data_IF_662009813078
#
_entry.id   IF_662009813078
#
_cell.length_a   1.000
_cell.length_b   1.000
_cell.length_c   1.000
_cell.angle_alpha   90.00
_cell.angle_beta   90.00
_cell.angle_gamma   90.00
#
_symmetry.space_group_name_H-M   'P 1'
#
loop_
_entity.id
_entity.type
_entity.pdbx_description
1 polymer ?
#
# COMPACT_ATOMS: atom_id res chain seq x y z
N UNK A 1 -19.52 -12.34 -4.52
CA UNK A 1 -18.59 -13.55 -4.21
C UNK A 1 -17.87 -13.27 -2.97
N UNK A 2 -18.40 -14.00 -2.24
CA UNK A 2 -17.81 -14.66 -0.52
C UNK A 2 -15.99 -14.36 -0.44
N UNK A 3 -15.47 -12.89 0.01
CA UNK A 3 -14.19 -13.11 0.90
C UNK A 3 -13.89 -13.07 2.35
N UNK A 4 -13.22 -13.44 2.60
CA UNK A 4 -12.71 -12.99 4.37
C UNK A 4 -11.56 -12.01 4.57
N UNK A 5 -11.98 -11.04 4.89
CA UNK A 5 -10.34 -10.60 5.41
C UNK A 5 -9.72 -10.64 6.59
N UNK A 6 -8.68 -11.26 6.25
CA UNK A 6 -7.53 -11.59 7.28
C UNK A 6 -6.58 -10.93 7.47
N UNK A 7 -5.26 -11.27 8.05
CA UNK A 7 -4.04 -10.46 8.15
C UNK A 7 -3.37 -11.51 7.29
N UNK A 8 -2.16 -11.09 6.72
CA UNK A 8 -1.59 -11.64 5.83
C UNK A 8 -0.12 -12.36 6.16
N UNK A 9 0.25 -13.79 6.06
CA UNK A 9 0.50 -14.66 6.44
C UNK A 9 2.22 -14.45 5.30
N UNK A 10 3.56 -14.92 5.68
CA UNK A 10 4.73 -15.15 5.23
C UNK A 10 4.81 -15.83 3.76
N UNK A 11 3.95 -16.72 3.81
CA UNK A 11 3.86 -17.53 2.42
C UNK A 11 3.04 -16.94 1.32
N UNK A 12 2.46 -15.83 1.20
CA UNK A 12 1.57 -15.05 0.63
C UNK A 12 2.49 -13.91 0.24
N UNK A 13 3.70 -13.94 0.39
CA UNK A 13 4.87 -12.57 0.08
C UNK A 13 4.96 -12.64 -1.31
N UNK A 14 4.81 -13.38 -2.31
CA UNK A 14 4.66 -13.31 -3.81
C UNK A 14 3.42 -12.69 -4.58
N UNK A 15 2.38 -12.76 -3.92
CA UNK A 15 1.03 -12.22 -4.66
C UNK A 15 0.96 -10.72 -3.69
N UNK A 16 0.87 -11.21 -2.56
CA UNK A 16 1.01 -9.09 -1.82
C UNK A 16 2.01 -8.66 -2.85
N UNK A 17 3.57 -8.90 -3.23
CA UNK A 17 4.58 -8.35 -3.71
C UNK A 17 3.86 -7.73 -5.13
N UNK A 18 3.17 -8.99 -5.65
CA UNK A 18 2.47 -8.38 -7.56
C UNK A 18 1.50 -7.36 -7.10
N UNK A 19 0.59 -7.94 -6.43
CA UNK A 19 -0.41 -6.95 -6.32
C UNK A 19 0.12 -5.22 -5.56
N UNK A 20 0.98 -5.40 -5.00
CA UNK A 20 1.62 -3.78 -4.27
C UNK A 20 2.34 -3.10 -5.53
N UNK A 21 2.91 -3.70 -6.16
CA UNK A 21 3.41 -3.02 -7.80
C UNK A 21 2.13 -2.40 -8.32
N UNK A 22 1.36 -3.87 -8.81
CA UNK A 22 -0.07 -3.35 -9.37
C UNK A 22 -0.92 -2.02 -9.13
N UNK A 23 -0.74 -2.05 -7.06
CA UNK A 23 -0.94 -0.51 -6.63
C UNK A 23 -0.37 0.80 -7.19
N UNK A 24 1.19 0.35 -7.26
CA UNK A 24 2.14 1.31 -7.59
C UNK A 24 2.43 1.91 -9.01
N UNK A 25 1.35 1.17 -10.00
CA UNK A 25 1.73 1.22 -11.20
C UNK A 25 3.12 0.41 -11.99
N UNK A 26 3.46 -0.33 -12.55
CA UNK A 26 4.54 -0.57 -13.43
C UNK A 26 5.48 0.21 -13.67
N UNK A 27 4.73 1.61 -14.34
CA UNK A 27 6.16 2.97 -14.54
C UNK A 27 6.59 3.71 -13.41
N UNK A 28 6.18 3.57 -12.06
CA UNK A 28 6.41 3.65 -11.07
C UNK A 28 7.78 2.84 -10.47
N UNK A 29 7.23 1.33 -10.58
CA UNK A 29 7.84 0.37 -10.33
C UNK A 29 9.22 0.22 -11.05
N UNK A 30 9.48 0.28 -12.26
CA UNK A 30 10.34 0.94 -13.20
C UNK A 30 11.46 2.02 -13.44
N UNK A 31 10.39 3.29 -13.10
CA UNK A 31 11.61 4.25 -12.46
C UNK A 31 12.11 4.28 -10.86
N UNK A 32 11.39 3.26 -9.99
CA UNK A 32 12.25 2.82 -8.56
C UNK A 32 13.71 1.81 -9.11
N UNK A 33 13.52 0.99 -10.53
CA UNK A 33 14.26 -0.23 -10.34
C UNK A 33 15.31 1.05 -11.09
N UNK A 34 14.86 1.44 -12.32
CA UNK A 34 15.72 2.52 -13.46
C UNK A 34 15.91 1.75 -14.44
N UNK A 35 16.90 2.23 -15.06
CA UNK A 35 16.95 1.91 -16.97
C UNK A 35 17.78 0.23 -16.58
N UNK A 36 18.23 0.20 -15.69
CA UNK A 36 19.32 -1.34 -16.06
C UNK A 36 18.73 -2.41 -15.26
N UNK A 37 17.44 -1.99 -14.51
CA UNK A 37 16.73 -3.27 -13.94
C UNK A 37 15.53 -3.54 -14.63
N UNK A 38 15.02 -5.08 -14.52
CA UNK A 38 13.45 -4.73 -15.16
C UNK A 38 12.48 -4.79 -13.69
N UNK A 39 10.95 -5.04 -14.04
CA UNK A 39 10.27 -5.57 -13.37
C UNK A 39 10.30 -6.17 -12.61
N UNK A 40 10.94 -7.31 -12.99
CA UNK A 40 11.16 -9.24 -12.11
C UNK A 40 12.12 -8.42 -11.35
N UNK A 41 12.98 -7.88 -11.70
CA UNK A 41 14.40 -7.07 -10.49
C UNK A 41 13.68 -6.51 -9.37
N UNK A 42 12.67 -5.64 -9.98
CA UNK A 42 11.99 -4.59 -8.57
C UNK A 42 10.72 -5.76 -7.32
N UNK A 43 10.25 -6.49 -8.47
CA UNK A 43 9.52 -8.09 -7.75
C UNK A 43 10.41 -8.63 -6.94
N UNK A 44 11.68 -8.92 -7.39
CA UNK A 44 12.76 -9.79 -6.17
C UNK A 44 12.60 -8.96 -5.20
N UNK A 45 13.22 -7.68 -5.04
CA UNK A 45 13.19 -6.57 -4.29
C UNK A 45 11.75 -6.67 -3.52
N UNK A 46 10.52 -6.07 -3.94
CA UNK A 46 9.86 -5.63 -3.10
C UNK A 46 8.68 -7.27 -2.55
N UNK A 47 9.29 -8.48 -3.02
CA UNK A 47 9.37 -9.90 -2.40
C UNK A 47 10.36 -9.84 -0.88
N UNK A 48 11.35 -9.54 -1.33
CA UNK A 48 11.45 -9.25 0.27
C UNK A 48 11.64 -8.26 1.21
N UNK A 49 10.84 -7.34 0.67
CA UNK A 49 10.56 -6.26 1.66
C UNK A 49 9.15 -6.49 2.22
N UNK A 50 8.08 -7.12 1.80
CA UNK A 50 6.84 -8.21 2.49
C UNK A 50 7.65 -8.97 3.24
N UNK A 51 8.51 -9.97 2.88
CA UNK A 51 8.66 -10.73 3.95
C UNK A 51 9.43 -10.40 5.29
N UNK A 52 9.93 -9.48 5.40
CA UNK A 52 10.57 -8.73 6.63
C UNK A 52 9.57 -8.05 7.32
N UNK A 53 9.81 -8.02 9.15
CA UNK A 53 8.80 -7.38 10.08
C UNK A 53 9.19 -6.01 10.02
N UNK A 54 10.13 -5.37 9.67
CA UNK A 54 10.70 -3.90 10.01
C UNK A 54 10.65 -2.90 8.45
N UNK A 55 9.99 -3.39 7.51
CA UNK A 55 9.37 -2.56 6.20
C UNK A 55 8.04 -1.86 6.01
N UNK A 56 7.89 -1.24 5.46
CA UNK A 56 6.36 -0.66 5.10
C UNK A 56 5.60 -1.63 4.71
N UNK A 57 6.70 -2.31 3.35
CA UNK A 57 5.52 -3.30 2.93
C UNK A 57 5.30 -4.60 3.52
N UNK A 58 5.85 -4.76 4.92
CA UNK A 58 5.97 -5.94 5.44
C UNK A 58 4.41 -6.81 5.57
N UNK A 59 4.19 -7.71 5.78
CA UNK A 59 2.97 -8.92 5.56
C UNK A 59 2.19 -7.99 6.89
N UNK A 60 3.06 -8.24 8.18
CA UNK A 60 2.47 -8.18 9.49
C UNK A 60 1.63 -6.42 9.41
N UNK A 61 1.92 -5.71 8.35
CA UNK A 61 1.21 -4.52 7.88
C UNK A 61 -0.07 -4.69 7.02
N UNK A 62 -0.01 -6.13 6.46
CA UNK A 62 -1.21 -6.07 5.19
C UNK A 62 -2.23 -6.75 5.51
N UNK A 63 -3.23 -6.32 5.61
CA UNK A 63 -4.78 -7.48 5.37
C UNK A 63 -4.93 -7.83 3.45
N UNK A 64 -5.31 -9.30 3.48
CA UNK A 64 -5.49 -9.35 2.75
C UNK A 64 -6.98 -10.08 2.69
N UNK A 65 -7.84 -9.90 1.14
CA UNK A 65 -8.92 -10.57 0.91
C UNK A 65 -8.61 -12.48 0.19
N UNK A 66 -9.34 -13.09 0.78
CA UNK A 66 -8.76 -14.59 0.24
C UNK A 66 -10.27 -14.98 0.23
N UNK A 67 -10.35 -15.63 -0.94
CA UNK A 67 -11.56 -16.72 -1.09
C UNK A 67 -11.99 -17.90 -0.36
N UNK A 68 -13.04 -18.31 -0.68
CA UNK A 68 -13.00 -20.03 0.20
C UNK A 68 -11.99 -20.45 -0.19
N UNK A 69 -11.37 -20.37 -0.91
CA UNK A 69 -10.27 -21.23 -1.73
C UNK A 69 -9.13 -20.71 -1.12
N UNK A 70 -9.07 -20.14 -0.15
CA UNK A 70 -7.51 -19.32 0.67
C UNK A 70 -6.69 -18.48 -0.50
N UNK A 71 -7.02 -18.75 -2.08
CA UNK A 71 -6.56 -17.53 -2.76
C UNK A 71 -6.42 -16.06 -2.51
N UNK A 72 -5.55 -15.23 -2.30
CA UNK A 72 -5.75 -14.13 -1.72
C UNK A 72 -5.90 -13.06 -3.40
N UNK A 73 -7.44 -12.18 -3.35
CA UNK A 73 -7.77 -11.51 -4.36
C UNK A 73 -7.48 -10.00 -4.08
N UNK A 74 -6.82 -9.76 -3.11
CA UNK A 74 -6.98 -8.24 -2.67
C UNK A 74 -6.22 -7.97 -1.27
N UNK A 75 -5.49 -6.76 -1.54
CA UNK A 75 -4.08 -6.37 -0.23
C UNK A 75 -4.63 -4.65 -0.04
N UNK A 76 -4.64 -4.75 1.14
CA UNK A 76 -4.47 -3.37 2.32
C UNK A 76 -3.22 -3.54 2.97
N UNK A 77 -2.35 -2.26 2.30
CA UNK A 77 -0.79 -2.26 3.14
C UNK A 77 -1.26 -0.82 4.19
N UNK A 78 -0.99 -1.30 5.32
CA UNK A 78 -1.03 0.21 6.02
C UNK A 78 -0.70 -0.53 7.06
N UNK A 79 -0.20 1.29 8.09
CA UNK A 79 1.30 1.40 8.89
C UNK A 79 0.56 2.69 10.06
N UNK A 80 1.48 2.58 10.91
CA UNK A 80 1.55 3.84 11.69
C UNK A 80 1.98 5.28 10.90
N UNK A 81 1.48 6.18 10.53
CA UNK A 81 2.31 6.91 9.54
C UNK A 81 3.81 7.54 10.28
N UNK A 82 3.54 7.64 11.97
CA UNK A 82 4.60 8.16 12.94
C UNK A 82 6.35 7.18 12.16
N UNK A 83 5.84 5.69 12.20
CA UNK A 83 6.71 5.09 11.76
C UNK A 83 7.00 5.08 10.35
N UNK A 84 6.72 5.62 9.38
CA UNK A 84 7.37 5.97 8.22
C UNK A 84 8.80 6.12 7.61
N UNK A 85 9.77 6.37 8.02
CA UNK A 85 10.86 6.68 8.04
C UNK A 85 11.71 5.31 8.79
N UNK A 86 11.34 4.93 9.44
CA UNK A 86 11.47 3.55 10.38
C UNK A 86 11.79 2.43 9.38
N UNK A 87 10.47 2.07 9.35
CA UNK A 87 10.00 1.65 7.92
C UNK A 87 10.41 1.36 6.37
N UNK A 88 10.49 2.63 6.12
CA UNK A 88 11.10 2.85 4.75
C UNK A 88 12.70 2.55 4.62
N UNK A 89 13.20 2.46 6.18
CA UNK A 89 14.72 2.31 5.67
C UNK A 89 15.01 0.90 5.03
N UNK A 90 14.43 -0.03 5.18
CA UNK A 90 14.62 -1.37 4.48
C UNK A 90 14.47 -0.89 3.24
N UNK A 91 13.00 -0.15 2.82
CA UNK A 91 12.98 0.05 1.07
C UNK A 91 14.24 0.78 0.12
N UNK A 92 14.89 1.88 0.84
CA UNK A 92 15.84 2.69 1.31
C UNK A 92 17.44 1.82 0.44
N UNK A 93 17.61 1.07 1.37
CA UNK A 93 18.70 0.14 1.75
C UNK A 93 18.60 -0.81 0.87
N UNK A 94 17.39 -1.56 0.26
CA UNK A 94 17.22 -2.29 -0.35
C UNK A 94 17.42 -2.10 -1.64
N UNK A 95 16.85 -0.95 -2.30
CA UNK A 95 17.29 -0.33 -3.27
C UNK A 95 18.62 0.25 -3.90
N UNK A 96 18.99 0.39 -2.53
CA UNK A 96 20.71 0.71 -2.87
C UNK A 96 21.54 -0.40 -3.02
N UNK A 97 21.40 -1.99 -2.45
CA UNK A 97 21.57 -2.94 -2.84
C UNK A 97 21.50 -3.60 -4.21
N UNK A 98 19.78 -3.52 -4.34
CA UNK A 98 19.69 -4.43 -6.04
C UNK A 98 19.86 -3.41 -6.88
N UNK A 99 19.86 -1.87 -7.13
CA UNK A 99 19.80 -1.48 -7.84
C UNK A 99 20.87 -0.21 -7.96
N UNK A 100 21.50 -0.30 -6.95
CA UNK A 100 22.16 1.03 -6.67
C UNK A 100 22.02 2.39 -6.51
N UNK A 101 20.81 2.48 -6.37
CA UNK A 101 19.69 3.79 -5.87
C UNK A 101 19.64 4.22 -5.09
N UNK A 102 19.95 4.95 -4.59
CA UNK A 102 19.74 6.02 -3.21
C UNK A 102 18.34 7.14 -3.58
N UNK A 103 17.64 6.54 -2.31
CA UNK A 103 16.26 6.94 -1.99
C UNK A 103 15.86 7.88 -0.79
N UNK A 104 17.13 8.38 -0.11
CA UNK A 104 16.86 9.06 1.01
C UNK A 104 16.33 10.10 1.73
N UNK A 105 16.57 10.75 0.34
CA UNK A 105 15.68 12.00 0.46
C UNK A 105 14.11 11.99 -0.39
N UNK A 106 13.40 11.06 -0.55
CA UNK A 106 12.03 10.96 -1.12
C UNK A 106 11.29 11.59 0.05
N UNK A 107 10.88 12.29 -0.36
CA UNK A 107 9.47 12.94 0.44
C UNK A 107 8.70 12.09 1.55
N UNK A 108 8.22 13.03 2.50
CA UNK A 108 7.21 11.67 3.04
C UNK A 108 6.31 11.99 3.00
N UNK A 109 5.54 10.47 2.48
CA UNK A 109 3.95 10.65 2.19
C UNK A 109 2.87 10.54 3.42
N UNK A 110 3.61 10.31 4.62
CA UNK A 110 2.84 10.69 5.82
C UNK A 110 3.07 11.00 6.81
N UNK A 111 2.86 11.20 8.01
CA UNK A 111 3.31 11.80 9.34
C UNK A 111 3.07 10.64 10.53
N UNK A 112 3.32 11.07 11.54
CA UNK A 112 2.68 10.63 12.88
C UNK A 112 0.93 11.41 13.11
N UNK A 113 0.63 10.54 14.00
CA UNK A 113 -1.31 10.83 13.88
C UNK A 113 -2.08 10.16 13.05
N UNK A 114 -1.73 9.10 12.23
CA UNK A 114 -2.76 8.62 11.33
C UNK A 114 -2.35 6.86 11.17
N UNK A 115 -2.99 6.31 10.76
CA UNK A 115 -2.89 4.78 10.17
C UNK A 115 -3.08 4.95 8.58
N UNK A 116 -1.47 5.10 7.90
CA UNK A 116 -1.68 5.36 6.95
C UNK A 116 -1.63 4.14 5.88
N UNK A 117 -2.62 4.26 4.43
CA UNK A 117 -2.87 2.75 3.55
C UNK A 117 -1.92 3.58 2.76
N UNK A 118 -1.09 2.56 2.62
CA UNK A 118 0.26 2.80 1.24
C UNK A 118 -0.78 2.36 0.26
N UNK A 119 -0.83 1.19 0.22
CA UNK A 119 -1.24 0.63 -0.74
C UNK A 119 -2.71 -0.49 -1.00
N UNK A 120 -3.73 -0.56 -1.73
CA UNK A 120 -4.42 -0.98 -2.30
C UNK A 120 -4.96 -1.49 -3.65
N UNK A 121 -4.92 -3.27 -3.35
CA UNK A 121 -5.48 -3.72 -4.89
C UNK A 121 -6.15 -4.47 -4.58
N UNK A 122 -7.19 -4.71 -5.63
CA UNK A 122 -7.87 -5.72 -5.90
C UNK A 122 -7.64 -7.15 -7.17
N UNK A 123 -7.05 -7.77 -7.27
CA UNK A 123 -7.17 -8.73 -8.86
C UNK A 123 -8.28 -8.45 -9.73
N UNK A 124 -7.91 -8.08 -11.26
CA UNK A 124 -8.40 -7.17 -12.10
C UNK A 124 -9.58 -7.99 -12.53
N UNK A 125 -9.64 -10.03 -12.37
CA UNK A 125 -11.11 -10.37 -12.31
C UNK A 125 -12.10 -10.57 -11.21
N UNK A 126 -11.58 -9.90 -10.19
CA UNK A 126 -12.53 -9.46 -8.71
C UNK A 126 -12.97 -8.45 -8.60
N UNK A 127 -12.31 -7.31 -9.55
CA UNK A 127 -12.67 -6.04 -9.81
C UNK A 127 -14.37 -6.00 -9.51
N UNK A 128 -15.22 -5.18 -9.25
CA UNK A 128 -16.42 -4.85 -8.98
C UNK A 128 -17.21 -5.68 -7.64
N UNK A 129 -16.84 -6.17 -7.55
CA UNK A 129 -17.05 -7.16 -6.02
C UNK A 129 -17.14 -6.55 -4.69
N UNK A 130 -16.76 -5.51 -4.49
CA UNK A 130 -17.07 -4.63 -3.08
C UNK A 130 -15.73 -4.78 -2.18
N UNK A 131 -15.11 -5.46 -2.70
CA UNK A 131 -14.23 -6.53 -2.34
C UNK A 131 -12.79 -5.10 -1.65
N UNK A 132 -12.35 -4.14 -2.54
CA UNK A 132 -11.73 -3.07 -1.99
C UNK A 132 -12.39 -2.18 -0.92
N UNK A 133 -13.78 -2.02 -0.82
CA UNK A 133 -14.29 -1.14 0.07
C UNK A 133 -14.13 -2.25 1.68
N UNK A 134 -14.48 -3.95 1.55
CA UNK A 134 -14.25 -4.55 2.76
C UNK A 134 -12.95 -4.52 3.16
N UNK A 135 -12.14 -4.89 2.56
CA UNK A 135 -10.13 -4.17 2.67
C UNK A 135 -10.47 -3.13 3.36
N UNK A 136 -10.89 -2.05 2.97
CA UNK A 136 -10.99 -0.13 3.43
C UNK A 136 -11.53 -0.60 4.84
N UNK A 137 -12.76 -0.99 5.26
CA UNK A 137 -13.33 -0.93 6.10
C UNK A 137 -12.48 -1.94 7.11
N UNK A 138 -11.95 -3.16 7.18
CA UNK A 138 -11.24 -3.70 8.35
C UNK A 138 -10.00 -2.58 8.48
N UNK A 139 -9.96 -2.34 7.55
CA UNK A 139 -8.16 -0.85 7.84
C UNK A 139 -8.61 0.25 8.89
N UNK A 140 -10.11 0.45 8.42
CA UNK A 140 -10.48 1.52 9.24
C UNK A 140 -10.51 0.91 10.82
N UNK A 141 -11.45 -0.34 10.97
CA UNK A 141 -11.32 -1.00 12.19
C UNK A 141 -9.92 -1.36 12.55
N UNK A 142 -8.95 -0.95 12.05
CA UNK A 142 -7.50 -1.78 12.46
C UNK A 142 -7.06 0.06 12.95
N UNK A 143 -7.01 1.04 12.27
CA UNK A 143 -7.28 2.35 12.92
C UNK A 143 -7.67 2.21 13.99
N UNK A 144 -9.27 2.21 14.54
CA UNK A 144 -9.74 2.39 15.70
C UNK A 144 -9.13 1.66 16.58
N UNK A 145 -8.81 0.86 16.76
CA UNK A 145 -8.12 -0.16 17.51
C UNK A 145 -6.82 0.63 18.22
N UNK A 146 -6.17 1.11 17.25
CA UNK A 146 -5.19 1.63 17.31
C UNK A 146 -5.04 3.10 17.83
N UNK A 147 -6.28 3.93 17.90
CA UNK A 147 -7.06 5.04 18.54
C UNK A 147 -5.94 6.24 17.34
N UNK A 148 -6.40 5.75 16.04
CA UNK A 148 -5.66 6.17 14.65
C UNK A 148 -6.51 6.39 14.26
N UNK A 149 -7.01 7.63 13.09
CA UNK A 149 -7.90 8.07 12.08
C UNK A 149 -6.87 7.05 10.50
N UNK A 150 -7.31 6.90 9.83
CA UNK A 150 -7.37 6.17 8.55
C UNK A 150 -6.62 7.56 7.80
N UNK A 151 -5.76 7.55 7.28
CA UNK A 151 -5.13 8.21 6.26
C UNK A 151 -4.77 7.92 4.85
N UNK A 152 -4.77 8.44 3.99
CA UNK A 152 -4.08 7.95 2.34
C UNK A 152 -4.27 9.23 1.22
N UNK A 153 -3.17 8.75 0.34
CA UNK A 153 -3.02 10.10 -0.83
C UNK A 153 -3.66 9.03 -1.76
N UNK A 154 -4.27 10.03 -2.49
CA UNK A 154 -4.89 9.44 -3.92
C UNK A 154 -4.68 10.36 -4.91
N UNK A 155 -3.85 10.17 -6.31
CA UNK A 155 -3.29 11.00 -7.38
C UNK A 155 -4.65 11.97 -7.61
N UNK A 156 -4.33 12.82 -8.33
CA UNK A 156 -5.71 13.63 -8.78
C UNK A 156 -6.43 13.00 -10.15
N UNK A 157 -5.00 12.55 -10.84
CA UNK A 157 -5.59 11.67 -12.10
C UNK A 157 -5.89 10.38 -11.65
N UNK A 158 -6.84 9.90 -10.47
CA UNK A 158 -7.60 8.63 -10.25
C UNK A 158 -8.65 9.40 -9.70
N UNK A 159 -9.70 9.64 -10.19
CA UNK A 159 -10.93 10.39 -9.89
C UNK A 159 -11.88 9.36 -9.46
N UNK A 160 -11.46 7.73 -9.75
CA UNK A 160 -12.44 6.70 -9.75
C UNK A 160 -11.73 6.40 -8.48
N UNK A 161 -10.56 6.39 -7.91
CA UNK A 161 -10.09 5.66 -6.34
C UNK A 161 -10.97 6.78 -5.64
N UNK A 162 -10.89 7.70 -5.94
CA UNK A 162 -10.88 9.28 -4.98
C UNK A 162 -13.10 8.87 -4.91
N UNK A 163 -13.44 8.54 -5.89
CA UNK A 163 -15.11 8.15 -5.40
C UNK A 163 -15.11 6.75 -4.40
N UNK A 164 -14.16 5.99 -4.91
CA UNK A 164 -14.27 4.88 -3.78
C UNK A 164 -14.34 5.06 -2.11
N UNK A 165 -13.01 6.12 -2.32
CA UNK A 165 -12.36 5.98 -0.54
C UNK A 165 -13.61 7.28 -0.55
N UNK A 166 -14.59 8.26 -0.39
CA UNK A 166 -15.44 8.98 -0.68
C UNK A 166 -16.59 8.00 -0.05
N UNK A 167 -16.95 7.08 -0.47
CA UNK A 167 -18.52 6.10 -0.48
C UNK A 167 -18.13 5.39 0.67
N UNK A 168 -16.66 5.81 1.22
CA UNK A 168 -16.33 4.69 2.77
C UNK A 168 -16.59 5.66 3.90
N UNK A 169 -16.65 6.82 3.34
CA UNK A 169 -15.90 7.88 4.74
C UNK A 169 -14.99 8.40 4.62
N UNK A 170 -13.80 8.38 3.79
CA UNK A 170 -12.89 9.22 4.03
C UNK A 170 -12.98 10.50 3.24
N UNK A 171 -12.96 12.24 3.64
CA UNK A 171 -12.85 13.09 3.50
C UNK A 171 -11.46 14.02 3.13
N UNK A 172 -11.71 14.50 2.39
CA UNK A 172 -10.52 15.50 1.74
C UNK A 172 -10.07 16.17 3.21
N UNK A 173 -8.31 16.46 3.12
CA UNK A 173 -8.23 17.41 4.44
C UNK A 173 -7.18 18.33 3.73
N UNK A 174 -5.71 17.84 2.65
CA UNK A 174 -5.43 18.87 2.52
C UNK A 174 -4.65 18.40 0.74
N UNK A 175 -4.05 19.22 -0.02
CA UNK A 175 -3.25 18.59 -0.70
C UNK A 175 -1.83 18.22 -0.66
N UNK A 176 -1.57 17.40 -1.33
CA UNK A 176 -0.05 17.00 -1.25
C UNK A 176 0.81 16.76 -2.79
N UNK A 177 2.14 16.33 -2.38
CA UNK A 177 3.03 15.62 -3.64
C UNK A 177 3.56 14.78 -3.09
N UNK A 178 3.76 14.12 -3.99
CA UNK A 178 4.18 12.25 -3.55
C UNK A 178 4.72 12.02 -5.28
N UNK A 179 5.75 11.58 -5.47
CA UNK A 179 6.75 10.86 -6.80
C UNK A 179 5.93 12.29 -7.81
N UNK A 180 6.67 13.41 -7.56
CA UNK A 180 5.98 14.19 -8.96
C UNK A 180 4.46 14.19 -9.53
N UNK A 181 3.85 13.89 -8.83
CA UNK A 181 2.45 13.80 -8.73
C UNK A 181 1.55 14.88 -7.84
N UNK A 182 0.33 15.66 -8.19
CA UNK A 182 -0.21 16.20 -7.80
C UNK A 182 -1.39 15.02 -6.61
N UNK A 183 -1.26 15.16 -5.18
CA UNK A 183 -2.03 14.33 -4.13
C UNK A 183 -2.85 14.91 -3.47
N UNK A 184 -3.85 14.25 -3.14
CA UNK A 184 -5.16 14.92 -2.46
C UNK A 184 -4.98 13.77 -1.39
N UNK A 185 -4.60 14.14 0.18
CA UNK A 185 -5.02 13.42 1.17
C UNK A 185 -6.09 13.21 1.84
N UNK A 186 -6.64 12.12 1.99
CA UNK A 186 -8.35 12.07 2.11
C UNK A 186 -7.89 11.46 3.64
N UNK A 187 -9.12 11.48 4.56
CA UNK A 187 -8.72 11.23 5.96
C UNK A 187 -9.99 10.72 6.51
N UNK A 188 -10.04 9.71 6.67
CA UNK A 188 -11.40 8.63 7.63
C UNK A 188 -10.88 9.28 9.02
N UNK A 189 -12.09 9.82 10.11
CA UNK A 189 -11.97 10.02 11.28
C UNK A 189 -12.74 8.85 12.23
N UNK A 190 -11.86 8.85 13.57
CA UNK A 190 -12.01 7.65 14.08
C UNK A 190 -14.04 7.18 14.96
#
# INVERSE_FOLDING_TARGET
MEVKIVSARLEQSAVIAEMIMEAMNHECCQWFAGPQHTLDDFFNLMKKLVERTDSQYSYLNTLVATTTENKVVGVCVSYDGGLLRTLRKAFIDGSKVAFGRDFSDIPDETSEGELYIDSLCVAKEHRGNGIAKQLLHATIAKGKRMNLPSGLLVDTNNPQAEVLYKTVGFVYKDDNQWGGHAMRHLVHSL
#
